data_IF_329204961793
#
_entry.id   IF_329204961793
#
_cell.length_a   1.000
_cell.length_b   1.000
_cell.length_c   1.000
_cell.angle_alpha   90.00
_cell.angle_beta   90.00
_cell.angle_gamma   90.00
#
_symmetry.space_group_name_H-M   'P 1'
#
loop_
_entity.id
_entity.type
_entity.pdbx_description
1 polymer ?
#
# COMPACT_ATOMS: atom_id res chain seq x y z
N UNK A 1 16.85 9.17 9.26
CA UNK A 1 15.58 9.81 9.19
C UNK A 1 14.70 10.65 10.27
N UNK A 2 14.45 11.47 10.04
CA UNK A 2 13.63 11.92 10.77
C UNK A 2 12.11 12.08 10.16
N UNK A 3 10.92 11.36 10.47
CA UNK A 3 9.35 11.35 10.29
C UNK A 3 9.07 12.44 11.01
N UNK A 4 8.30 13.17 10.86
CA UNK A 4 6.72 13.75 12.00
C UNK A 4 5.39 13.44 11.10
N UNK A 5 4.57 12.93 11.64
CA UNK A 5 3.15 12.68 10.85
C UNK A 5 2.12 14.11 11.17
N UNK A 6 2.09 14.89 10.60
CA UNK A 6 1.32 16.32 10.24
C UNK A 6 0.33 16.08 10.26
N UNK A 7 -0.87 14.75 10.37
CA UNK A 7 -2.08 14.10 10.66
C UNK A 7 -2.82 15.00 11.66
N UNK A 8 -4.39 14.64 11.39
CA UNK A 8 -5.11 14.95 12.54
C UNK A 8 -5.10 14.13 13.42
N UNK A 9 -4.60 12.50 13.37
CA UNK A 9 -4.19 11.44 14.59
C UNK A 9 -3.39 12.27 15.60
N UNK A 10 -2.60 13.41 15.37
CA UNK A 10 -1.75 13.98 16.23
C UNK A 10 -2.50 14.72 17.49
N UNK A 11 -3.62 15.08 17.01
CA UNK A 11 -4.18 15.87 17.49
C UNK A 11 -5.60 14.83 18.39
N UNK A 12 -5.40 13.98 18.54
CA UNK A 12 -6.17 12.87 19.25
C UNK A 12 -5.41 11.96 20.10
N UNK A 13 -3.67 12.44 19.90
CA UNK A 13 -2.94 11.65 20.95
C UNK A 13 -2.34 10.32 20.34
N UNK A 14 -2.45 10.04 19.73
CA UNK A 14 -1.97 8.64 18.85
C UNK A 14 -0.74 8.90 19.39
N UNK A 15 -0.01 7.59 19.78
CA UNK A 15 1.17 7.33 19.60
C UNK A 15 2.16 7.06 18.21
N UNK A 16 2.22 7.51 18.08
CA UNK A 16 3.26 7.93 16.66
C UNK A 16 3.89 6.70 15.65
N UNK A 17 4.00 5.74 16.21
CA UNK A 17 3.87 4.03 15.75
C UNK A 17 2.83 3.86 15.07
N UNK A 18 1.74 3.99 15.77
CA UNK A 18 0.30 3.57 15.36
C UNK A 18 0.05 4.27 14.00
N UNK A 19 0.18 5.86 14.52
CA UNK A 19 0.18 6.73 12.78
C UNK A 19 0.85 6.43 11.97
N UNK A 20 1.96 6.06 11.85
CA UNK A 20 3.02 5.44 10.88
C UNK A 20 2.20 4.03 10.20
N UNK A 21 2.06 2.84 11.07
CA UNK A 21 1.19 1.91 10.79
C UNK A 21 0.18 1.79 10.00
N UNK A 22 -0.79 2.74 10.59
CA UNK A 22 -2.20 2.65 9.84
C UNK A 22 -1.98 3.71 8.30
N UNK A 23 -1.17 4.61 8.32
CA UNK A 23 -0.72 5.32 6.95
C UNK A 23 0.32 4.31 5.85
N UNK A 24 0.54 3.86 6.43
CA UNK A 24 1.43 2.85 5.35
C UNK A 24 0.52 1.29 4.94
N UNK A 25 -0.37 0.66 5.91
CA UNK A 25 -1.39 -0.29 6.08
C UNK A 25 -2.67 0.48 4.93
N UNK A 26 -3.03 1.71 5.71
CA UNK A 26 -4.20 1.95 4.51
C UNK A 26 -4.42 1.83 3.14
N UNK A 27 -2.94 2.12 2.47
CA UNK A 27 -3.23 1.95 0.28
C UNK A 27 -3.07 0.58 0.67
N UNK A 28 -2.84 -0.15 1.39
CA UNK A 28 -1.66 -1.86 1.00
C UNK A 28 -3.35 -2.14 1.37
N UNK A 29 -4.37 -2.33 2.34
CA UNK A 29 -5.65 -2.66 2.56
C UNK A 29 -6.58 -2.11 1.29
N UNK A 30 -6.39 -0.88 0.68
CA UNK A 30 -7.32 -0.60 -0.05
C UNK A 30 -6.62 -1.08 -1.95
N UNK A 31 -5.56 -1.29 -1.39
CA UNK A 31 -5.27 -2.26 -3.03
C UNK A 31 -5.83 -3.42 -3.08
N UNK A 32 -6.23 -4.54 -1.95
CA UNK A 32 -6.43 -5.48 -1.80
C UNK A 32 -7.91 -5.43 -2.06
N UNK A 33 -8.87 -4.42 -1.17
CA UNK A 33 -10.51 -4.31 -1.89
C UNK A 33 -10.17 -4.37 -3.17
N UNK A 34 -9.24 -3.45 -4.23
CA UNK A 34 -9.62 -3.51 -5.34
C UNK A 34 -9.06 -4.92 -6.49
N UNK A 35 -8.23 -5.48 -5.72
CA UNK A 35 -7.79 -6.81 -5.99
C UNK A 35 -9.19 -7.76 -5.97
N UNK A 36 -10.03 -7.40 -4.67
CA UNK A 36 -10.94 -8.34 -4.78
C UNK A 36 -12.32 -7.70 -5.60
N UNK A 37 -12.02 -6.57 -5.81
CA UNK A 37 -13.71 -6.75 -7.03
C UNK A 37 -12.60 -6.88 -8.46
N UNK A 38 -11.75 -7.15 -8.84
CA UNK A 38 -10.95 -7.55 -10.23
C UNK A 38 -11.39 -9.42 -9.96
N UNK A 39 -11.52 -9.82 -8.68
CA UNK A 39 -11.22 -11.41 -8.47
C UNK A 39 -13.07 -11.16 -8.68
N UNK A 40 -13.73 -10.58 -8.28
CA UNK A 40 -15.27 -10.76 -8.48
C UNK A 40 -15.70 -10.69 -9.44
N UNK A 41 -15.07 -9.85 -10.81
CA UNK A 41 -15.89 -9.98 -12.27
C UNK A 41 -14.73 -10.82 -13.09
N UNK A 42 -13.66 -11.53 -12.70
CA UNK A 42 -12.86 -12.79 -12.74
C UNK A 42 -14.09 -13.58 -12.68
N UNK A 43 -14.78 -14.08 -11.54
CA UNK A 43 -15.73 -15.07 -10.77
C UNK A 43 -16.93 -15.05 -11.75
N UNK A 44 -17.44 -13.91 -11.79
CA UNK A 44 -18.76 -13.11 -12.36
C UNK A 44 -18.43 -14.38 -13.83
N UNK A 45 -17.83 -14.19 -14.93
CA UNK A 45 -17.62 -14.64 -15.61
C UNK A 45 -17.24 -15.76 -16.14
N UNK A 46 -16.56 -16.47 -15.33
CA UNK A 46 -15.66 -17.77 -15.01
C UNK A 46 -17.01 -18.74 -14.61
N UNK A 47 -16.63 -20.16 -14.75
CA UNK A 47 -17.94 -21.20 -14.42
C UNK A 47 -16.78 -22.18 -13.98
N UNK A 48 -15.51 -21.86 -12.74
CA UNK A 48 -14.73 -22.39 -12.57
C UNK A 48 -15.24 -22.58 -11.14
N UNK A 49 -15.72 -24.38 -11.12
CA UNK A 49 -15.79 -24.73 -9.63
C UNK A 49 -14.95 -24.80 -8.37
N UNK A 50 -13.39 -24.78 -8.88
CA UNK A 50 -12.61 -25.19 -8.15
C UNK A 50 -12.26 -23.35 -7.61
N UNK A 51 -12.53 -23.06 -8.45
CA UNK A 51 -12.10 -21.14 -7.98
C UNK A 51 -13.32 -20.46 -6.95
N UNK A 52 -14.53 -20.86 -7.20
CA UNK A 52 -15.58 -21.08 -6.20
C UNK A 52 -15.23 -21.82 -4.77
N UNK A 53 -14.60 -22.38 -4.70
CA UNK A 53 -13.87 -22.96 -3.30
C UNK A 53 -12.71 -22.01 -2.42
N UNK A 54 -11.86 -21.87 -3.10
CA UNK A 54 -10.81 -21.39 -2.83
C UNK A 54 -10.94 -19.75 -2.68
N UNK A 55 -11.94 -18.81 -3.42
CA UNK A 55 -11.79 -17.60 -3.19
C UNK A 55 -11.75 -16.82 -2.04
N UNK A 56 -12.60 -17.29 -1.55
CA UNK A 56 -12.40 -16.86 0.12
C UNK A 56 -11.07 -16.82 1.17
N UNK A 57 -10.49 -17.94 0.82
CA UNK A 57 -9.28 -18.10 1.62
C UNK A 57 -8.50 -17.33 0.55
N UNK A 58 -8.37 -16.78 -1.16
CA UNK A 58 -7.39 -15.95 -1.32
C UNK A 58 -7.56 -14.62 -1.23
N UNK A 59 -9.08 -14.21 -0.52
CA UNK A 59 -9.00 -12.56 -0.21
C UNK A 59 -8.93 -12.62 0.67
N UNK A 60 -9.04 -13.44 2.30
CA UNK A 60 -8.64 -13.36 3.34
C UNK A 60 -6.72 -14.19 3.25
N UNK A 61 -6.28 -14.53 2.62
CA UNK A 61 -4.75 -14.13 2.24
C UNK A 61 -4.23 -13.39 2.07
N UNK A 62 -5.10 -12.39 0.81
CA UNK A 62 -3.82 -11.23 0.24
C UNK A 62 -4.36 -10.10 1.30
N UNK A 63 -5.68 -10.10 2.64
CA UNK A 63 -5.83 -9.13 3.68
C UNK A 63 -5.06 -9.31 4.80
N UNK A 64 -4.68 -10.75 5.39
CA UNK A 64 -3.57 -11.08 6.20
C UNK A 64 -2.44 -10.61 5.91
N UNK A 65 -2.09 -10.58 4.85
CA UNK A 65 -0.80 -10.58 4.05
C UNK A 65 -0.62 -8.63 4.19
N UNK A 66 -1.40 -8.04 3.33
CA UNK A 66 -1.32 -6.54 3.56
C UNK A 66 -1.24 -5.95 4.98
N UNK A 67 -2.11 -6.80 6.01
CA UNK A 67 -2.04 -6.13 7.53
C UNK A 67 -0.18 -6.62 7.70
N UNK A 68 0.13 -8.03 7.94
CA UNK A 68 1.57 -8.73 8.01
C UNK A 68 2.52 -7.95 7.90
N UNK A 69 2.53 -7.35 6.05
CA UNK A 69 4.00 -7.28 6.14
C UNK A 69 4.32 -5.82 6.55
N UNK A 70 3.12 -5.16 6.96
CA UNK A 70 3.55 -3.62 7.45
C UNK A 70 4.00 -3.86 9.22
N UNK A 71 3.87 -4.88 9.68
CA UNK A 71 4.09 -5.24 10.90
C UNK A 71 5.56 -5.46 11.36
N UNK A 72 6.74 -5.90 10.56
CA UNK A 72 7.79 -6.24 10.34
C UNK A 72 8.47 -4.71 10.57
N UNK A 73 8.31 -4.36 9.75
CA UNK A 73 9.02 -2.81 9.93
C UNK A 73 8.58 -1.54 10.99
N UNK A 74 7.65 -1.89 11.47
CA UNK A 74 7.22 -1.25 12.54
C UNK A 74 6.99 -2.01 14.06
N UNK A 75 7.45 -3.07 14.18
CA UNK A 75 8.37 -3.72 15.38
C UNK A 75 9.88 -3.02 15.36
N UNK A 76 10.21 -2.92 14.16
CA UNK A 76 11.57 -2.54 14.25
C UNK A 76 11.84 -1.19 14.14
N UNK A 77 11.11 -0.43 14.56
CA UNK A 77 11.32 1.22 14.65
C UNK A 77 11.94 1.22 15.88
N UNK A 78 13.15 1.68 16.14
CA UNK A 78 13.41 1.62 17.65
C UNK A 78 12.80 2.36 18.57
N UNK A 79 13.14 2.02 19.76
CA UNK A 79 12.64 2.81 20.69
C UNK A 79 13.56 3.83 21.39
N UNK A 80 12.99 4.93 21.28
CA UNK A 80 13.20 6.19 21.60
C UNK A 80 14.22 7.33 22.32
N UNK A 81 15.10 5.98 23.06
CA UNK A 81 16.40 6.05 23.67
C UNK A 81 17.48 6.73 22.12
N UNK A 82 17.03 6.18 21.08
CA UNK A 82 18.30 6.91 20.33
C UNK A 82 17.91 8.06 19.91
N UNK A 83 16.91 8.44 20.12
CA UNK A 83 16.14 10.32 20.20
C UNK A 83 17.02 10.67 21.06
N UNK A 84 17.24 10.06 22.38
CA UNK A 84 17.23 10.99 23.24
C UNK A 84 19.16 11.31 22.98
N UNK A 85 19.79 10.41 22.78
CA UNK A 85 21.03 10.42 22.17
C UNK A 85 21.32 11.50 20.88
N UNK A 86 20.44 11.35 20.22
CA UNK A 86 20.24 12.46 18.88
C UNK A 86 20.27 13.86 19.19
N UNK A 87 19.31 13.64 20.37
CA UNK A 87 18.42 15.39 20.86
C UNK A 87 19.88 15.57 21.36
N UNK A 88 20.68 15.05 22.19
CA UNK A 88 21.89 15.40 23.16
C UNK A 88 23.25 15.80 21.54
N UNK A 89 23.05 15.05 21.29
CA UNK A 89 24.04 15.92 20.32
C UNK A 89 24.39 16.81 19.34
N UNK A 90 22.84 17.03 18.63
CA UNK A 90 22.20 18.09 18.20
C UNK A 90 21.81 19.31 19.31
N UNK A 91 21.61 19.34 20.25
CA UNK A 91 20.77 20.20 21.39
C UNK A 91 20.75 21.83 21.05
N UNK A 92 21.93 22.13 20.90
CA UNK A 92 21.69 23.56 20.35
C UNK A 92 21.76 23.87 19.03
N UNK A 93 21.18 23.11 18.50
CA UNK A 93 20.06 23.06 17.04
C UNK A 93 18.82 23.36 17.28
N UNK A 94 18.96 22.66 18.00
CA UNK A 94 16.92 22.45 17.96
C UNK A 94 16.67 23.13 19.07
N UNK A 95 17.97 23.85 19.81
CA UNK A 95 16.63 24.88 21.01
C UNK A 95 16.95 26.46 20.24
N UNK A 96 17.94 26.49 19.53
CA UNK A 96 17.90 27.33 18.68
C UNK A 96 16.50 28.10 17.67
N UNK A 97 16.25 26.58 17.14
CA UNK A 97 14.99 26.39 16.09
C UNK A 97 13.84 26.22 16.85
N UNK A 98 13.55 26.52 18.19
CA UNK A 98 12.26 25.99 18.32
C UNK A 98 11.74 24.93 18.21
N UNK A 99 12.30 23.75 18.14
CA UNK A 99 11.91 22.42 17.37
C UNK A 99 11.52 21.61 18.47
N UNK A 100 10.18 20.84 18.27
CA UNK A 100 9.51 20.32 19.71
C UNK A 100 10.14 18.70 19.15
N UNK A 101 10.83 18.14 20.17
CA UNK A 101 11.44 16.90 19.99
C UNK A 101 10.67 16.36 20.32
N UNK A 102 9.08 16.04 20.92
CA UNK A 102 8.65 15.00 20.89
C UNK A 102 7.79 14.65 19.38
N UNK A 103 7.93 15.25 17.98
CA UNK A 103 7.38 15.52 17.13
C UNK A 103 7.38 14.67 16.15
N UNK A 104 8.81 14.24 16.30
CA UNK A 104 9.64 13.10 14.92
C UNK A 104 10.42 11.48 15.63
N UNK A 105 10.04 11.21 14.80
CA UNK A 105 10.55 9.83 14.90
C UNK A 105 11.75 9.69 14.16
N UNK A 106 12.89 9.02 14.86
CA UNK A 106 14.12 8.84 13.96
C UNK A 106 13.97 7.47 13.72
N UNK A 107 14.28 7.04 12.00
CA UNK A 107 13.53 5.73 11.91
C UNK A 107 15.00 4.94 11.48
N UNK A 108 15.77 4.04 11.77
CA UNK A 108 17.02 3.18 11.38
C UNK A 108 16.92 2.67 10.27
N UNK A 109 18.25 2.73 9.71
CA UNK A 109 18.71 3.49 7.91
C UNK A 109 18.65 1.83 7.66
N UNK A 110 18.25 1.06 7.93
CA UNK A 110 17.86 -0.10 6.93
C UNK A 110 16.58 -0.03 6.05
N UNK A 111 17.10 0.16 4.87
CA UNK A 111 16.02 0.18 3.50
C UNK A 111 15.27 -1.22 3.04
N UNK A 112 16.48 -2.32 3.53
CA UNK A 112 15.41 -3.82 3.35
C UNK A 112 14.30 -4.25 4.55
N UNK A 113 14.80 -3.58 5.46
CA UNK A 113 14.12 -3.87 6.85
C UNK A 113 12.53 -3.17 6.30
N UNK A 114 12.63 -1.68 5.59
CA UNK A 114 10.97 -0.74 5.48
C UNK A 114 10.99 -0.76 4.04
N UNK A 115 11.73 -0.55 3.25
CA UNK A 115 11.51 -0.24 2.20
C UNK A 115 10.98 -1.72 1.11
N UNK A 116 12.05 -2.64 1.90
CA UNK A 116 11.97 -4.08 0.96
C UNK A 116 10.50 -4.83 1.14
N UNK A 117 9.63 -5.06 2.34
CA UNK A 117 8.38 -5.19 2.39
C UNK A 117 7.46 -4.77 1.46
N UNK A 118 7.77 -3.47 1.66
CA UNK A 118 6.79 -2.61 0.84
C UNK A 118 6.44 -2.73 -0.50
N UNK A 119 8.04 -2.47 -1.26
CA UNK A 119 8.16 -2.68 -2.76
C UNK A 119 7.37 -4.12 -3.08
N UNK A 120 7.95 -5.22 -2.56
CA UNK A 120 7.64 -6.71 -2.58
C UNK A 120 5.75 -6.51 -2.42
N UNK A 121 5.67 -6.02 -1.30
CA UNK A 121 3.80 -5.98 -1.84
C UNK A 121 3.22 -5.62 -3.07
N UNK A 122 4.03 -4.66 -3.23
CA UNK A 122 3.46 -3.51 -4.35
C UNK A 122 3.61 -4.74 -5.63
N UNK A 123 4.92 -4.90 -5.75
CA UNK A 123 4.71 -6.07 -6.76
C UNK A 123 4.05 -7.72 -7.13
N UNK A 124 3.75 -7.99 -6.10
CA UNK A 124 3.25 -8.94 -5.75
C UNK A 124 1.52 -8.65 -6.43
N UNK A 125 0.79 -7.44 -5.34
CA UNK A 125 -0.34 -7.16 -5.83
C UNK A 125 -0.48 -6.49 -7.75
N UNK A 126 0.30 -6.09 -8.19
CA UNK A 126 0.35 -5.62 -9.15
C UNK A 126 0.32 -7.23 -10.73
N UNK A 127 1.09 -8.40 -9.99
CA UNK A 127 1.15 -9.36 -10.81
C UNK A 127 0.03 -9.74 -10.44
N UNK A 128 -0.90 -9.88 -9.47
CA UNK A 128 -2.07 -10.25 -9.10
C UNK A 128 -3.21 -9.73 -10.02
N UNK A 129 -2.95 -8.76 -9.92
CA UNK A 129 -4.02 -7.58 -10.57
C UNK A 129 -4.27 -7.42 -12.19
N UNK A 130 -2.73 -7.78 -13.01
CA UNK A 130 -2.30 -8.04 -14.13
C UNK A 130 -3.01 -9.73 -14.78
N UNK A 131 -2.75 -10.60 -13.96
CA UNK A 131 -3.63 -11.78 -13.97
C UNK A 131 -5.10 -11.85 -14.09
N UNK A 132 -5.53 -11.49 -13.02
CA UNK A 132 -7.09 -11.12 -13.04
C UNK A 132 -7.60 -10.43 -14.08
N UNK A 133 -6.84 -9.35 -14.45
CA UNK A 133 -7.54 -8.54 -15.83
C UNK A 133 -7.49 -9.49 -16.64
N UNK A 134 -6.05 -9.97 -17.00
CA UNK A 134 -5.63 -10.46 -18.33
C UNK A 134 -6.68 -12.18 -18.78
N UNK A 135 -6.98 -12.81 -17.54
CA UNK A 135 -7.96 -13.98 -17.22
C UNK A 135 -9.60 -13.15 -17.35
N UNK A 136 -9.92 -11.97 -17.16
CA UNK A 136 -11.24 -11.68 -17.10
C UNK A 136 -11.27 -11.26 -18.61
N UNK A 137 -10.57 -10.49 -19.35
CA UNK A 137 -10.93 -10.42 -20.67
C UNK A 137 -10.43 -11.81 -21.58
N UNK A 138 -9.80 -12.56 -21.34
CA UNK A 138 -9.64 -13.79 -21.75
C UNK A 138 -10.87 -14.75 -21.94
N UNK A 139 -11.70 -14.75 -20.77
CA UNK A 139 -12.76 -15.74 -20.00
C UNK A 139 -14.10 -14.46 -21.59
N UNK A 140 -14.24 -13.31 -20.75
CA UNK A 140 -15.18 -12.28 -21.36
C UNK A 140 -14.86 -12.36 -23.25
N UNK A 141 -13.62 -12.77 -23.69
CA UNK A 141 -13.89 -12.85 -24.98
C UNK A 141 -13.87 -14.07 -25.52
N UNK A 142 -13.86 -15.36 -24.87
CA UNK A 142 -14.19 -16.78 -24.98
C UNK A 142 -15.85 -16.65 -25.45
N UNK A 143 -16.60 -16.22 -24.43
CA UNK A 143 -17.40 -15.84 -24.26
C UNK A 143 -18.59 -15.06 -25.12
N UNK A 144 -18.09 -14.17 -25.82
CA UNK A 144 -18.57 -13.40 -27.08
C UNK A 144 -19.45 -13.26 -27.84
N UNK A 145 -19.15 -14.85 -28.12
CA UNK A 145 -19.83 -15.17 -29.54
C UNK A 145 -21.71 -16.08 -28.98
N UNK A 146 -21.56 -16.08 -27.27
CA UNK A 146 -22.88 -16.62 -26.28
C UNK A 146 -23.76 -15.51 -25.78
N UNK A 147 -22.70 -14.28 -25.75
CA UNK A 147 -23.23 -13.21 -24.91
C UNK A 147 -24.28 -11.99 -25.72
N UNK A 148 -25.41 -11.79 -25.91
CA UNK A 148 -25.78 -10.27 -25.99
C UNK A 148 -24.98 -9.15 -26.66
N UNK A 149 -24.68 -8.56 -27.51
CA UNK A 149 -24.38 -7.27 -27.54
C UNK A 149 -24.18 -6.35 -26.53
N UNK A 150 -25.25 -6.28 -26.04
CA UNK A 150 -25.76 -4.90 -24.84
C UNK A 150 -24.62 -5.51 -23.88
N UNK A 151 -24.77 -6.90 -23.17
CA UNK A 151 -23.87 -7.67 -22.07
C UNK A 151 -22.73 -7.41 -22.22
N UNK A 152 -22.02 -7.78 -23.61
CA UNK A 152 -20.70 -7.48 -23.90
C UNK A 152 -20.06 -5.84 -23.85
N UNK A 153 -21.09 -5.44 -24.11
CA UNK A 153 -20.55 -4.05 -24.34
C UNK A 153 -20.49 -3.25 -22.79
N UNK A 154 -21.37 -4.42 -22.02
CA UNK A 154 -21.49 -3.54 -19.98
C UNK A 154 -20.79 -3.84 -19.64
N UNK A 155 -19.87 -5.45 -19.71
CA UNK A 155 -19.08 -5.77 -19.42
C UNK A 155 -17.55 -5.07 -19.47
N UNK A 156 -17.36 -4.92 -20.92
CA UNK A 156 -16.29 -4.42 -21.20
C UNK A 156 -16.24 -3.01 -20.64
N UNK A 157 -17.35 -2.39 -21.17
CA UNK A 157 -16.96 -0.83 -19.89
C UNK A 157 -16.78 -0.37 -18.80
N UNK A 158 -17.56 -1.75 -17.92
CA UNK A 158 -16.88 -2.12 -16.14
C UNK A 158 -15.34 -2.61 -16.50
N UNK A 159 -15.54 -2.72 -17.40
CA UNK A 159 -13.45 -3.45 -16.75
C UNK A 159 -13.06 -2.35 -17.18
N UNK A 160 -13.14 -1.59 -18.17
CA UNK A 160 -12.55 -0.15 -18.45
C UNK A 160 -12.61 0.89 -17.43
N UNK A 161 -13.89 0.92 -16.88
CA UNK A 161 -13.77 1.92 -15.64
C UNK A 161 -13.26 1.46 -14.53
N UNK A 162 -13.16 -0.15 -14.23
CA UNK A 162 -12.14 -0.72 -13.41
C UNK A 162 -10.57 -0.20 -13.65
N UNK A 163 -10.41 -0.01 -14.78
CA UNK A 163 -9.10 0.11 -15.03
C UNK A 163 -8.31 1.70 -14.49
N UNK A 164 -9.42 2.25 -15.10
CA UNK A 164 -9.49 4.03 -14.71
C UNK A 164 -9.50 4.09 -13.56
N UNK A 165 -10.03 3.45 -12.04
CA UNK A 165 -9.83 3.42 -11.09
C UNK A 165 -8.81 3.18 -10.52
N UNK A 166 -8.32 1.93 -10.99
CA UNK A 166 -6.61 1.30 -10.54
C UNK A 166 -5.49 2.58 -10.64
N UNK A 167 -6.00 3.04 -11.99
CA UNK A 167 -4.48 4.60 -12.97
C UNK A 167 -4.70 5.64 -11.50
N UNK A 168 -6.09 5.66 -11.25
CA UNK A 168 -6.67 7.10 -10.30
C UNK A 168 -5.68 6.59 -8.67
N UNK A 169 -6.33 5.25 -8.69
CA UNK A 169 -5.57 4.43 -7.11
C UNK A 169 -3.83 5.01 -7.06
N UNK A 170 -3.40 4.19 -7.99
CA UNK A 170 -2.27 3.92 -8.30
C UNK A 170 -1.56 5.66 -8.18
N UNK A 171 -1.76 6.43 -8.68
CA UNK A 171 -1.47 7.72 -8.61
C UNK A 171 -1.36 8.76 -7.54
N UNK A 172 -2.54 8.59 -7.09
CA UNK A 172 -2.66 9.54 -5.51
C UNK A 172 -2.37 8.43 -4.02
N UNK A 173 -2.56 7.26 -4.35
CA UNK A 173 -2.01 6.53 -2.67
C UNK A 173 -0.72 5.50 -2.74
N UNK A 174 -0.55 5.30 -4.40
CA UNK A 174 1.15 4.70 -4.39
C UNK A 174 2.20 5.05 -4.95
N UNK A 175 1.84 6.12 -6.08
CA UNK A 175 3.06 6.82 -6.14
C UNK A 175 3.93 7.38 -5.19
N UNK A 176 3.01 8.19 -3.66
CA UNK A 176 3.89 8.68 -3.07
C UNK A 176 4.47 7.61 -1.65
N UNK A 177 4.01 6.68 -1.91
CA UNK A 177 4.53 5.50 -1.17
C UNK A 177 5.69 4.74 -1.86
N UNK A 178 5.72 4.38 -3.06
CA UNK A 178 6.63 3.94 -4.18
C UNK A 178 8.34 5.16 -4.25
N UNK A 179 7.60 6.44 -4.43
CA UNK A 179 8.93 7.35 -4.45
C UNK A 179 9.61 7.33 -2.98
N UNK A 180 8.67 7.15 -1.81
CA UNK A 180 9.31 7.21 -0.33
C UNK A 180 10.38 5.81 -0.33
N UNK A 181 9.56 5.03 -1.30
CA UNK A 181 10.35 3.28 -0.38
C UNK A 181 12.01 3.19 -1.36
N UNK A 182 11.52 4.19 -2.80
CA UNK A 182 13.07 4.25 -3.53
C UNK A 182 14.05 5.32 -2.77
N UNK A 183 13.55 6.55 -2.62
CA UNK A 183 14.33 7.46 -2.06
C UNK A 183 15.51 7.08 -0.90
N UNK A 184 14.65 6.05 -0.01
CA UNK A 184 15.00 4.86 1.01
C UNK A 184 16.25 4.43 0.56
N UNK A 185 16.30 3.72 -0.45
CA UNK A 185 17.51 3.25 -1.51
C UNK A 185 18.82 3.96 -1.87
N UNK A 186 18.06 5.15 -2.28
CA UNK A 186 19.14 5.70 -3.05
C UNK A 186 19.71 7.24 -2.03
N UNK A 187 19.28 6.46 -0.68
CA UNK A 187 19.83 8.05 0.36
C UNK A 187 18.87 9.27 0.06
N UNK A 188 18.68 9.38 -0.80
CA UNK A 188 18.35 11.02 -1.60
C UNK A 188 16.79 11.46 -0.75
N UNK A 189 17.47 12.04 0.23
CA UNK A 189 16.09 12.78 1.21
C UNK A 189 15.85 14.14 1.04
N UNK A 190 15.58 14.25 -0.31
CA UNK A 190 15.06 15.93 -0.23
C UNK A 190 13.70 16.09 0.61
N UNK A 191 14.25 16.70 1.80
CA UNK A 191 13.03 17.04 3.31
C UNK A 191 12.50 18.68 2.56
N UNK A 192 12.53 18.91 1.43
CA UNK A 192 12.52 19.91 0.58
C UNK A 192 11.10 20.62 -0.21
N UNK A 193 9.91 20.12 0.45
CA UNK A 193 8.91 20.42 -0.46
C UNK A 193 7.09 20.21 0.64
#
# INVERSE_FOLDING_TARGET
>A
MAVRPLGYFNWFGLPMKYQIYLTITGPAVAGVSLLAVYENRYYVLCDNSFWKKIRIAYIIGNYCCAFGFCVYPTIHIPEQTIREDWVQRYYCILVKSNFNINSFIIMTYNPIVFAGPMLGHIVNSFSQFAVLVLLSVHVLSSKRARLSVNTYQMQKKFMIALVVQSVLFSFFLLAPVTIYSVAMFFESYNQGL
#
